data_IF_302403875696
#
_entry.id   IF_302403875696
#
_cell.length_a   1.000
_cell.length_b   1.000
_cell.length_c   1.000
_cell.angle_alpha   90.00
_cell.angle_beta   90.00
_cell.angle_gamma   90.00
#
_symmetry.space_group_name_H-M   'P 1'
#
loop_
_entity.id
_entity.type
_entity.pdbx_description
1 polymer ?
#
# COMPACT_ATOMS: atom_id res chain seq x y z
N UNK A 1 18.60 4.94 -1.27
CA UNK A 1 18.96 6.65 0.16
C UNK A 1 19.81 5.80 0.61
N UNK A 2 21.20 6.70 1.17
CA UNK A 2 22.00 6.56 2.27
C UNK A 2 21.34 7.23 3.69
N UNK A 3 20.83 6.81 4.33
CA UNK A 3 20.69 7.76 5.90
C UNK A 3 22.06 7.72 6.44
N UNK A 4 22.53 9.00 6.44
CA UNK A 4 23.67 9.13 7.46
C UNK A 4 23.32 8.58 8.78
N UNK A 5 24.24 8.72 9.61
CA UNK A 5 24.79 7.71 11.24
C UNK A 5 24.26 9.26 12.25
N UNK A 6 23.57 10.49 11.79
CA UNK A 6 24.35 11.43 12.53
C UNK A 6 22.35 11.71 12.98
N UNK A 7 22.09 11.82 14.39
CA UNK A 7 20.88 12.49 14.83
C UNK A 7 21.00 13.89 14.87
N UNK A 8 19.77 14.90 13.99
CA UNK A 8 19.22 16.22 14.57
C UNK A 8 18.73 16.26 15.69
N UNK A 9 18.80 16.94 16.85
CA UNK A 9 17.98 17.11 18.07
C UNK A 9 16.89 18.58 17.68
N UNK A 10 15.76 18.34 17.43
CA UNK A 10 14.95 19.29 17.49
C UNK A 10 14.24 19.62 19.21
N UNK A 11 13.86 20.68 19.10
CA UNK A 11 13.47 21.70 19.94
C UNK A 11 12.79 20.53 21.00
N UNK A 12 11.96 19.49 20.52
CA UNK A 12 11.30 17.93 21.01
C UNK A 12 12.35 16.96 21.20
N UNK A 13 13.43 16.95 21.24
CA UNK A 13 14.36 16.14 21.61
C UNK A 13 14.62 14.90 20.69
N UNK A 14 13.47 15.15 19.67
CA UNK A 14 13.53 13.99 18.41
C UNK A 14 14.90 13.80 17.77
N UNK A 15 15.43 12.92 17.12
CA UNK A 15 16.23 12.20 16.08
C UNK A 15 15.71 12.12 14.69
N UNK A 16 16.24 13.13 13.67
CA UNK A 16 16.00 12.75 12.47
C UNK A 16 17.16 12.13 12.12
N UNK A 17 17.51 11.63 10.65
CA UNK A 17 18.80 11.35 10.62
C UNK A 17 18.88 12.50 8.62
N UNK A 18 19.99 13.06 8.80
CA UNK A 18 20.31 13.44 7.61
C UNK A 18 20.30 12.56 6.26
N UNK A 19 19.52 13.05 5.29
CA UNK A 19 19.66 11.95 4.14
C UNK A 19 21.24 12.91 3.10
N UNK A 20 22.05 11.86 2.48
CA UNK A 20 23.00 12.08 1.47
C UNK A 20 22.57 11.40 0.45
N UNK A 21 22.99 11.96 -0.45
CA UNK A 21 23.01 11.68 -1.80
C UNK A 21 21.36 10.96 -2.52
N UNK A 22 20.19 11.89 -2.50
CA UNK A 22 18.96 11.61 -2.79
C UNK A 22 19.21 11.38 -4.44
N UNK A 23 19.75 10.05 -5.03
CA UNK A 23 19.35 9.74 -6.15
C UNK A 23 17.68 9.83 -6.27
N UNK A 24 17.27 10.76 -7.41
CA UNK A 24 15.79 10.90 -8.14
C UNK A 24 15.96 10.66 -9.27
N UNK A 25 15.50 9.88 -9.70
CA UNK A 25 15.42 9.64 -11.37
C UNK A 25 16.67 8.97 -11.45
N UNK A 26 17.05 8.37 -12.88
CA UNK A 26 18.28 8.09 -13.57
C UNK A 26 18.75 9.97 -13.39
N UNK A 27 20.37 9.38 -12.96
CA UNK A 27 21.18 10.67 -12.88
C UNK A 27 20.30 11.86 -12.15
N UNK A 28 19.77 12.33 -11.59
CA UNK A 28 19.23 13.34 -11.24
C UNK A 28 18.41 14.36 -11.63
N UNK A 29 17.63 13.62 -13.34
CA UNK A 29 17.17 14.46 -14.20
C UNK A 29 15.40 14.39 -13.84
N UNK A 30 15.09 14.09 -12.64
CA UNK A 30 14.07 14.71 -11.71
C UNK A 30 13.96 14.88 -10.29
N UNK A 31 13.37 16.52 -10.16
CA UNK A 31 13.65 17.02 -8.62
C UNK A 31 12.43 15.92 -8.13
N UNK A 32 13.11 15.32 -6.58
CA UNK A 32 12.34 15.33 -6.20
C UNK A 32 11.55 16.22 -5.14
N UNK A 33 9.56 15.46 -5.46
CA UNK A 33 8.81 16.31 -4.77
C UNK A 33 9.16 16.94 -3.46
N UNK A 34 9.88 16.30 -2.25
CA UNK A 34 10.25 16.17 -1.31
C UNK A 34 11.67 16.29 -0.58
N UNK A 35 11.63 16.90 0.59
CA UNK A 35 13.16 17.28 0.95
C UNK A 35 13.36 15.19 1.65
N UNK A 36 12.96 14.76 2.05
CA UNK A 36 12.91 13.91 3.21
C UNK A 36 11.85 12.50 3.08
N UNK A 37 11.86 11.91 4.17
CA UNK A 37 11.22 10.71 4.44
C UNK A 37 10.98 10.61 5.80
N UNK A 38 9.50 10.50 6.09
CA UNK A 38 9.08 10.35 7.44
C UNK A 38 8.98 8.85 7.66
N UNK A 39 9.56 8.23 8.20
CA UNK A 39 9.96 6.79 8.68
C UNK A 39 8.65 6.58 10.03
N UNK A 40 7.81 5.76 9.95
CA UNK A 40 6.78 5.34 10.39
C UNK A 40 7.05 3.91 11.50
N UNK A 41 7.99 3.06 10.50
CA UNK A 41 8.30 1.95 11.24
C UNK A 41 8.29 1.61 12.41
N UNK A 42 8.22 0.04 12.95
CA UNK A 42 8.49 0.04 14.04
C UNK A 42 9.65 -0.10 15.15
N UNK A 43 10.87 0.72 14.45
CA UNK A 43 12.51 0.73 15.26
C UNK A 43 11.85 1.54 16.16
N UNK A 44 12.77 2.02 16.79
CA UNK A 44 12.93 2.75 18.45
C UNK A 44 13.25 4.38 17.91
N UNK A 45 13.75 4.76 16.60
CA UNK A 45 14.53 5.68 15.78
C UNK A 45 12.90 5.97 14.75
N UNK A 46 11.80 5.43 14.78
CA UNK A 46 10.90 5.94 14.19
C UNK A 46 9.98 7.53 15.02
N UNK A 47 9.51 7.91 14.22
CA UNK A 47 8.62 9.31 14.26
C UNK A 47 7.84 8.78 15.81
N UNK A 48 7.03 7.80 15.40
CA UNK A 48 6.10 7.49 16.39
C UNK A 48 6.59 7.04 18.03
N UNK A 49 7.44 6.25 17.99
CA UNK A 49 8.23 5.55 18.52
C UNK A 49 8.84 6.65 19.27
N UNK A 50 9.81 7.67 18.58
CA UNK A 50 10.08 9.02 19.58
C UNK A 50 9.66 9.72 20.60
N UNK A 51 8.20 9.90 19.92
CA UNK A 51 7.18 10.58 20.38
C UNK A 51 6.66 10.01 21.74
N UNK A 52 6.37 8.71 22.00
CA UNK A 52 6.40 8.07 22.94
C UNK A 52 7.17 8.01 24.15
N UNK A 53 8.28 7.72 23.65
CA UNK A 53 9.68 8.18 24.56
C UNK A 53 9.49 9.14 25.54
N UNK A 54 9.13 10.33 24.67
CA UNK A 54 9.26 11.94 25.58
C UNK A 54 7.25 11.66 26.34
N UNK A 55 6.63 10.80 26.19
CA UNK A 55 5.76 10.74 26.90
C UNK A 55 4.22 11.92 25.97
N UNK A 56 4.67 12.28 24.70
CA UNK A 56 3.71 13.42 24.11
C UNK A 56 2.43 12.77 23.70
N UNK A 57 2.58 11.36 23.05
CA UNK A 57 1.72 10.30 22.80
C UNK A 57 1.76 9.35 22.56
N UNK A 58 0.63 8.13 22.68
CA UNK A 58 0.66 6.66 22.86
C UNK A 58 1.55 6.12 21.49
N UNK A 59 2.36 5.00 21.29
CA UNK A 59 2.87 4.80 19.54
C UNK A 59 2.13 3.59 19.30
N UNK A 60 1.09 4.71 18.48
CA UNK A 60 -0.02 4.47 17.46
C UNK A 60 0.10 6.07 16.71
N UNK A 61 -0.24 5.45 15.70
CA UNK A 61 -0.50 5.90 14.52
C UNK A 61 -2.03 5.68 14.07
N UNK A 62 -2.66 6.94 13.12
CA UNK A 62 -3.47 6.32 11.97
C UNK A 62 -2.92 6.77 10.34
N UNK A 63 -3.29 6.41 9.69
CA UNK A 63 -3.09 6.99 8.27
C UNK A 63 -4.23 6.49 7.34
N UNK A 64 -4.65 7.46 6.55
CA UNK A 64 -5.75 7.77 5.76
C UNK A 64 -5.67 8.39 4.47
N UNK A 65 -5.13 7.34 3.46
CA UNK A 65 -4.70 8.10 2.02
C UNK A 65 -6.05 8.16 1.35
N UNK A 66 -5.70 9.12 0.72
CA UNK A 66 -6.47 9.73 -0.13
C UNK A 66 -5.81 10.59 -1.35
N UNK A 67 -6.95 9.64 -2.58
CA UNK A 67 -6.44 10.23 -4.14
C UNK A 67 -6.66 11.64 -4.77
N UNK A 68 -8.23 12.43 -3.46
CA UNK A 68 -8.28 13.44 -4.67
C UNK A 68 -8.03 14.61 -3.40
N UNK A 69 -7.17 14.16 -2.26
CA UNK A 69 -6.23 14.94 -1.04
C UNK A 69 -7.52 15.02 -0.10
N UNK A 70 -7.02 15.57 0.82
CA UNK A 70 -7.82 15.63 2.22
C UNK A 70 -7.61 14.85 2.80
N UNK A 71 -6.08 13.42 2.83
CA UNK A 71 -6.02 12.62 3.47
C UNK A 71 -5.48 12.81 4.90
N UNK A 72 -5.18 11.77 5.45
CA UNK A 72 -4.56 12.76 7.44
C UNK A 72 -3.61 11.85 7.61
N UNK A 73 -2.94 11.93 7.99
CA UNK A 73 -2.19 11.23 9.06
C UNK A 73 -2.02 12.02 10.75
N UNK A 74 -2.18 10.81 11.70
CA UNK A 74 -2.76 11.31 13.15
C UNK A 74 -2.09 10.03 13.84
N UNK A 75 -1.13 10.72 14.84
CA UNK A 75 -0.12 10.48 16.13
C UNK A 75 -1.28 10.22 17.30
N UNK A 76 -1.44 9.05 17.86
CA UNK A 76 -2.40 9.23 18.87
C UNK A 76 -3.29 8.14 19.06
N UNK A 77 -4.13 7.86 20.01
CA UNK A 77 -4.88 6.94 19.97
C UNK A 77 -6.52 7.48 19.56
N UNK A 78 -6.88 8.57 19.79
CA UNK A 78 -8.42 9.55 19.59
C UNK A 78 -8.75 8.73 18.19
N UNK A 79 -8.74 8.36 17.66
CA UNK A 79 -9.41 8.26 15.95
C UNK A 79 -9.64 6.45 16.23
N UNK A 80 -9.41 5.91 17.09
CA UNK A 80 -9.99 4.41 17.17
C UNK A 80 -11.42 4.26 17.63
N UNK A 81 -11.99 3.60 16.22
CA UNK A 81 -13.59 3.51 16.50
C UNK A 81 -13.60 2.41 16.77
N UNK A 82 -14.64 2.30 17.15
CA UNK A 82 -15.21 0.44 17.40
C UNK A 82 -16.05 -0.86 16.17
N UNK A 83 -16.01 0.39 14.92
CA UNK A 83 -16.75 0.03 14.12
C UNK A 83 -15.75 -0.79 12.92
N UNK A 84 -14.41 -0.30 13.08
CA UNK A 84 -13.47 -0.67 12.31
C UNK A 84 -13.12 -2.12 12.39
N UNK A 85 -13.08 -2.99 10.88
CA UNK A 85 -12.35 -3.97 11.27
C UNK A 85 -10.82 -4.34 11.93
N UNK A 86 -10.38 -4.98 12.33
CA UNK A 86 -9.12 -5.09 12.93
C UNK A 86 -8.27 -6.56 12.97
N UNK A 87 -7.13 -6.17 12.70
CA UNK A 87 -6.14 -6.93 12.59
C UNK A 87 -5.15 -7.39 13.09
N UNK A 88 -4.62 -8.18 13.80
CA UNK A 88 -3.23 -8.19 14.81
C UNK A 88 -2.24 -8.09 13.95
N UNK A 89 -1.35 -6.97 14.11
CA UNK A 89 0.05 -7.46 13.52
C UNK A 89 0.68 -7.94 14.55
N UNK A 90 1.20 -8.93 13.51
CA UNK A 90 2.45 -9.90 13.56
C UNK A 90 3.96 -9.18 13.86
N UNK A 91 4.32 -9.82 14.79
CA UNK A 91 5.56 -9.52 15.61
C UNK A 91 6.58 -9.95 14.22
N UNK A 92 7.16 -9.20 13.54
CA UNK A 92 8.04 -9.55 12.64
C UNK A 92 9.46 -9.84 13.06
N UNK A 93 10.08 -11.11 12.81
CA UNK A 93 11.26 -11.56 13.20
C UNK A 93 12.31 -10.39 12.76
N UNK A 94 12.28 -10.58 11.31
CA UNK A 94 13.21 -9.98 10.01
C UNK A 94 13.35 -8.42 10.15
N UNK A 95 12.13 -7.92 11.30
CA UNK A 95 12.37 -6.00 10.01
C UNK A 95 11.48 -5.14 11.10
N UNK A 96 11.88 -4.17 11.14
CA UNK A 96 10.77 -3.20 11.46
C UNK A 96 9.93 -2.64 11.12
N UNK A 97 8.91 -3.62 10.01
CA UNK A 97 7.78 -2.97 9.31
C UNK A 97 6.41 -3.75 9.93
N UNK A 98 5.16 -3.21 9.67
CA UNK A 98 4.11 -3.45 9.51
C UNK A 98 3.65 -4.44 8.70
N UNK A 99 3.00 -5.68 10.18
CA UNK A 99 2.80 -7.23 9.05
C UNK A 99 1.60 -7.52 9.53
N UNK A 100 0.19 -8.06 9.19
CA UNK A 100 -0.91 -8.43 10.00
C UNK A 100 -0.81 -10.24 9.65
N UNK A 101 0.51 -10.88 9.55
CA UNK A 101 0.69 -11.88 9.48
C UNK A 101 0.61 -12.70 7.55
N UNK A 102 0.68 -13.77 7.68
CA UNK A 102 0.14 -14.25 6.48
C UNK A 102 -1.19 -14.14 6.43
N UNK A 103 -1.30 -13.93 4.56
CA UNK A 103 -2.79 -13.76 4.57
C UNK A 103 -3.25 -15.01 3.34
N UNK A 104 -3.87 -15.58 3.07
CA UNK A 104 -4.64 -16.04 2.04
C UNK A 104 -5.68 -15.45 0.98
N UNK A 105 -4.89 -14.82 -0.15
CA UNK A 105 -5.75 -14.00 -1.41
C UNK A 105 -6.89 -15.08 -2.10
N UNK A 106 -8.18 -14.00 -2.53
CA UNK A 106 -9.46 -14.65 -2.52
C UNK A 106 -9.48 -13.56 -3.61
N UNK A 107 -10.56 -14.48 -5.06
CA UNK A 107 -10.94 -13.59 -6.12
C UNK A 107 -12.89 -13.98 -6.11
N UNK A 108 -12.91 -12.70 -5.68
CA UNK A 108 -14.27 -12.63 -5.00
C UNK A 108 -14.90 -13.60 -3.61
N UNK A 109 -15.33 -14.76 -3.67
CA UNK A 109 -15.42 -15.75 -2.80
C UNK A 109 -14.80 -17.16 -2.69
N UNK A 110 -14.05 -16.92 -3.64
CA UNK A 110 -12.92 -18.13 -3.84
C UNK A 110 -11.84 -18.12 -3.93
N UNK A 111 -10.97 -18.97 -2.96
CA UNK A 111 -9.85 -19.03 -3.10
C UNK A 111 -8.58 -18.72 -3.86
N UNK A 112 -7.57 -18.32 -4.40
CA UNK A 112 -7.05 -18.52 -5.47
C UNK A 112 -6.26 -19.92 -5.60
N UNK A 113 -6.00 -20.62 -4.73
CA UNK A 113 -5.48 -21.60 -4.46
C UNK A 113 -3.73 -21.20 -4.56
N UNK A 114 -2.96 -20.31 -4.34
CA UNK A 114 -1.93 -19.93 -3.39
C UNK A 114 -1.97 -20.29 -2.21
N UNK A 115 -0.75 -20.49 -1.94
CA UNK A 115 -0.06 -20.82 -0.07
C UNK A 115 -0.24 -19.85 0.32
N UNK A 116 -0.77 -19.14 1.92
CA UNK A 116 -1.04 -18.09 2.54
C UNK A 116 0.59 -17.56 2.17
N UNK A 117 0.49 -16.08 1.81
CA UNK A 117 2.04 -15.22 1.96
C UNK A 117 2.24 -14.47 3.17
N UNK A 118 3.03 -14.07 3.39
CA UNK A 118 3.40 -12.43 4.54
C UNK A 118 2.72 -11.72 3.92
N UNK A 119 2.24 -10.61 4.23
CA UNK A 119 1.66 -9.18 3.88
C UNK A 119 2.66 -8.65 4.36
N UNK A 120 2.78 -6.87 3.94
CA UNK A 120 3.26 -6.23 4.57
C UNK A 120 2.71 -5.03 4.15
N UNK A 121 2.66 -3.90 5.08
CA UNK A 121 1.68 -2.25 4.79
C UNK A 121 2.89 -1.59 4.49
N UNK A 122 2.90 -0.72 2.94
CA UNK A 122 4.16 -0.55 2.13
C UNK A 122 3.36 0.73 2.05
N UNK A 123 4.26 2.06 2.43
CA UNK A 123 3.66 3.12 2.39
C UNK A 123 4.55 3.84 1.13
N UNK A 124 5.57 3.28 0.99
CA UNK A 124 7.09 3.24 0.42
C UNK A 124 6.70 3.13 -1.38
N UNK A 125 5.69 2.41 -1.66
CA UNK A 125 5.57 1.78 -3.40
C UNK A 125 4.26 2.45 -3.68
N UNK A 126 3.93 2.83 -4.85
CA UNK A 126 2.95 2.79 -5.73
C UNK A 126 2.05 2.23 -5.71
N UNK A 127 2.59 0.70 -6.23
CA UNK A 127 1.44 -0.56 -6.65
C UNK A 127 1.93 -1.28 -5.37
N UNK A 128 0.77 -2.44 -5.34
CA UNK A 128 0.94 -3.77 -4.83
C UNK A 128 1.83 -4.93 -5.33
N UNK A 129 2.38 -5.23 -4.62
CA UNK A 129 3.32 -6.20 -5.33
C UNK A 129 3.07 -7.74 -4.57
N UNK A 130 3.35 -8.79 -5.97
CA UNK A 130 3.04 -9.97 -5.35
C UNK A 130 4.22 -10.78 -5.77
N UNK A 131 4.44 -11.81 -4.86
CA UNK A 131 5.29 -12.78 -5.49
C UNK A 131 4.81 -13.83 -6.70
N UNK A 132 5.89 -14.28 -7.81
CA UNK A 132 5.87 -14.25 -8.75
C UNK A 132 3.79 -15.13 -9.19
N UNK A 133 3.85 -16.68 -8.04
CA UNK A 133 3.07 -17.45 -7.95
C UNK A 133 1.43 -16.55 -7.52
N UNK A 134 1.20 -15.82 -6.48
CA UNK A 134 0.43 -14.69 -6.26
C UNK A 134 -0.26 -13.79 -7.47
N UNK A 135 1.35 -13.40 -8.04
CA UNK A 135 0.71 -12.79 -9.10
C UNK A 135 0.15 -13.10 -10.35
N UNK A 136 0.26 -14.55 -10.83
CA UNK A 136 -0.35 -14.80 -11.74
C UNK A 136 -1.40 -15.74 -11.56
N UNK A 137 -1.78 -15.88 -10.39
CA UNK A 137 -2.86 -16.80 -9.98
C UNK A 137 -4.17 -15.55 -10.39
N UNK A 138 -3.22 -14.52 -9.59
CA UNK A 138 -4.72 -12.91 -9.49
C UNK A 138 -4.52 -12.96 -11.34
N UNK A 139 -3.91 -12.68 -11.99
CA UNK A 139 -4.23 -12.45 -13.28
C UNK A 139 -4.87 -13.02 -14.44
N UNK A 140 -4.68 -14.31 -14.11
CA UNK A 140 -5.47 -15.91 -14.28
C UNK A 140 -7.23 -15.34 -14.12
N UNK A 141 -6.86 -15.01 -12.34
CA UNK A 141 -8.71 -15.15 -12.27
C UNK A 141 -9.03 -14.19 -12.50
N UNK A 142 -8.67 -12.91 -12.78
CA UNK A 142 -9.15 -11.70 -13.27
C UNK A 142 -9.88 -12.04 -14.74
N UNK A 143 -8.59 -12.15 -15.29
CA UNK A 143 -8.95 -12.77 -17.03
C UNK A 143 -10.32 -13.63 -16.96
N UNK A 144 -10.11 -14.54 -16.25
CA UNK A 144 -11.25 -15.08 -16.17
C UNK A 144 -12.30 -15.11 -15.91
N UNK A 145 -12.82 -14.03 -15.26
CA UNK A 145 -13.95 -13.46 -14.99
C UNK A 145 -14.28 -12.08 -15.48
N UNK A 146 -13.57 -11.52 -16.68
CA UNK A 146 -13.76 -10.67 -17.56
C UNK A 146 -14.54 -10.83 -18.41
N UNK A 147 -15.29 -9.56 -18.75
CA UNK A 147 -16.78 -9.69 -19.82
C UNK A 147 -16.22 -10.00 -21.17
N UNK A 148 -16.48 -10.60 -22.07
CA UNK A 148 -15.83 -10.68 -23.48
C UNK A 148 -16.00 -9.21 -24.46
N UNK A 149 -16.77 -8.61 -23.99
CA UNK A 149 -16.24 -6.92 -24.60
C UNK A 149 -15.08 -6.39 -23.91
N UNK A 150 -14.40 -6.89 -23.40
CA UNK A 150 -13.08 -6.37 -23.23
C UNK A 150 -12.26 -6.53 -23.87
N UNK A 151 -11.20 -6.13 -24.99
CA UNK A 151 -10.57 -6.97 -25.75
C UNK A 151 -9.04 -6.18 -24.64
N UNK A 152 -8.35 -7.37 -25.03
CA UNK A 152 -6.82 -6.74 -24.25
C UNK A 152 -5.79 -6.54 -25.32
N UNK A 153 -5.32 -5.14 -24.40
CA UNK A 153 -4.05 -4.71 -25.81
C UNK A 153 -3.10 -4.67 -25.32
N UNK A 154 -1.82 -4.24 -25.93
CA UNK A 154 -0.34 -3.39 -25.36
C UNK A 154 -0.68 -2.00 -25.28
N UNK A 155 -0.06 -1.25 -24.01
CA UNK A 155 0.03 -0.34 -23.73
C UNK A 155 1.25 0.05 -23.40
N UNK A 156 2.28 1.11 -23.73
CA UNK A 156 3.14 0.86 -22.16
C UNK A 156 3.48 1.69 -21.28
N UNK A 157 2.34 2.04 -20.64
CA UNK A 157 2.02 2.25 -19.50
C UNK A 157 1.70 1.72 -18.34
N UNK A 158 1.17 0.21 -18.63
CA UNK A 158 0.74 -0.49 -17.68
C UNK A 158 1.11 -2.26 -18.04
N UNK A 159 1.93 -3.14 -18.16
CA UNK A 159 2.26 -4.45 -17.97
C UNK A 159 0.59 -5.38 -18.59
N UNK A 160 -0.22 -5.02 -18.41
CA UNK A 160 -1.98 -5.32 -18.26
C UNK A 160 -2.92 -4.62 -18.71
N UNK A 161 -3.34 -4.51 -20.03
CA UNK A 161 -4.50 -3.32 -20.45
C UNK A 161 -5.27 -4.24 -21.62
N UNK A 162 -6.42 -3.48 -21.19
CA UNK A 162 -7.63 -3.72 -21.97
C UNK A 162 -8.68 -2.98 -22.24
N UNK A 163 -9.62 -2.98 -23.37
CA UNK A 163 -10.24 -1.75 -23.91
C UNK A 163 -11.11 -2.59 -24.36
N UNK A 164 -12.74 -1.32 -23.76
CA UNK A 164 -13.70 -1.57 -23.74
C UNK A 164 -14.60 -1.32 -25.47
N UNK A 165 -15.60 -1.13 -25.74
CA UNK A 165 -16.47 -0.43 -27.24
C UNK A 165 -16.23 0.89 -27.01
N UNK A 166 -16.69 1.44 -25.57
CA UNK A 166 -16.77 3.04 -25.41
C UNK A 166 -15.21 3.13 -24.45
N UNK A 167 -14.95 4.55 -25.15
CA UNK A 167 -13.49 5.11 -23.54
C UNK A 167 -14.41 5.21 -22.04
N UNK A 168 -13.52 4.29 -21.44
CA UNK A 168 -13.69 4.70 -20.06
C UNK A 168 -13.12 6.00 -19.57
N UNK A 169 -14.13 7.15 -18.63
CA UNK A 169 -13.47 8.17 -18.17
C UNK A 169 -13.11 7.77 -17.24
N UNK A 170 -13.62 6.64 -15.72
CA UNK A 170 -13.49 6.67 -14.66
C UNK A 170 -13.42 4.97 -14.18
N UNK A 171 -12.98 4.85 -13.51
CA UNK A 171 -13.19 3.00 -12.77
C UNK A 171 -14.32 2.48 -12.89
N UNK A 172 -15.15 4.06 -12.25
CA UNK A 172 -16.71 4.11 -12.06
C UNK A 172 -17.51 3.02 -13.37
N UNK A 173 -16.94 3.91 -14.40
CA UNK A 173 -17.76 3.46 -15.75
C UNK A 173 -17.50 1.48 -15.82
N UNK A 174 -16.62 0.96 -15.42
CA UNK A 174 -16.39 -0.50 -15.97
C UNK A 174 -16.60 -1.43 -14.94
N UNK A 175 -16.38 -0.84 -13.28
CA UNK A 175 -16.27 -1.52 -12.14
C UNK A 175 -16.58 -2.59 -11.60
N UNK A 176 -18.42 -2.43 -12.17
CA UNK A 176 -19.23 -3.60 -11.76
C UNK A 176 -18.74 -4.66 -13.34
N UNK A 177 -17.85 -4.53 -14.38
CA UNK A 177 -17.06 -5.63 -14.95
C UNK A 177 -16.41 -6.70 -14.40
N UNK A 178 -15.98 -5.94 -13.16
CA UNK A 178 -14.67 -6.68 -11.51
C UNK A 178 -15.16 -6.98 -10.43
N UNK A 179 -14.76 -7.97 -10.35
CA UNK A 179 -15.01 -8.65 -8.64
C UNK A 179 -14.05 -8.15 -7.65
N UNK A 180 -14.29 -7.82 -6.90
CA UNK A 180 -12.91 -7.72 -5.80
C UNK A 180 -11.84 -8.29 -5.51
N UNK A 181 -10.64 -8.21 -4.74
CA UNK A 181 -10.13 -9.23 -4.48
C UNK A 181 -9.99 -9.21 -2.68
N UNK A 182 -10.08 -10.18 -2.03
CA UNK A 182 -9.75 -10.25 -0.60
C UNK A 182 -8.97 -10.84 -0.13
N UNK A 183 -7.84 -10.54 0.35
CA UNK A 183 -7.17 -10.49 1.79
C UNK A 183 -7.21 -10.96 2.85
N UNK A 184 -7.18 -12.31 3.45
CA UNK A 184 -8.00 -13.08 4.34
C UNK A 184 -6.83 -13.22 5.60
N UNK A 185 -6.92 -12.78 6.38
CA UNK A 185 -5.53 -13.00 7.98
C UNK A 185 -6.31 -14.20 8.64
N UNK A 186 -5.33 -14.36 10.03
CA UNK A 186 -6.06 -15.19 10.55
C UNK A 186 -7.03 -14.97 11.83
N UNK A 187 -8.25 -15.37 12.25
CA UNK A 187 -9.16 -14.79 12.86
C UNK A 187 -10.14 -14.28 12.31
N UNK A 188 -10.65 -14.92 10.48
CA UNK A 188 -11.83 -14.31 9.73
C UNK A 188 -12.02 -13.00 9.36
N UNK A 189 -10.37 -12.07 9.51
CA UNK A 189 -10.77 -10.72 9.19
C UNK A 189 -10.03 -11.10 7.82
N UNK A 190 -10.75 -10.27 7.13
CA UNK A 190 -10.65 -9.74 5.51
C UNK A 190 -10.57 -8.33 5.28
N UNK A 191 -9.23 -7.81 4.54
CA UNK A 191 -8.90 -6.82 3.51
C UNK A 191 -10.07 -6.70 2.37
N UNK A 192 -10.80 -6.25 1.92
CA UNK A 192 -11.30 -6.11 0.83
C UNK A 192 -10.30 -5.24 -0.30
N UNK A 193 -9.89 -5.44 -1.42
CA UNK A 193 -9.22 -4.53 -2.54
C UNK A 193 -10.13 -4.59 -3.74
N UNK A 194 -11.43 -3.43 -3.31
CA UNK A 194 -11.99 -2.96 -4.16
C UNK A 194 -11.31 -3.24 -5.80
N UNK A 195 -12.16 -3.07 -6.92
CA UNK A 195 -11.74 -2.39 -8.46
C UNK A 195 -10.97 -0.85 -8.26
N UNK A 196 -11.34 -0.42 -7.81
CA UNK A 196 -11.02 1.05 -7.98
C UNK A 196 -9.74 0.63 -7.15
N UNK A 197 -9.11 0.31 -6.28
CA UNK A 197 -7.62 0.02 -5.75
C UNK A 197 -6.79 -0.86 -6.49
N UNK A 198 -7.27 -1.95 -7.64
CA UNK A 198 -6.48 -2.57 -8.53
C UNK A 198 -6.29 -2.00 -10.28
N UNK A 199 -7.29 -1.36 -10.29
CA UNK A 199 -7.88 -1.04 -11.79
C UNK A 199 -7.26 0.23 -11.88
N UNK A 200 -6.81 1.22 -12.94
CA UNK A 200 -6.24 2.29 -13.60
C UNK A 200 -7.25 2.59 -15.14
N UNK A 201 -7.54 3.51 -15.06
CA UNK A 201 -7.91 4.12 -16.20
C UNK A 201 -6.92 4.71 -17.09
N UNK A 202 -6.20 4.64 -17.47
CA UNK A 202 -5.25 5.39 -18.60
C UNK A 202 -5.83 5.88 -19.79
N UNK A 203 -5.63 7.31 -19.86
CA UNK A 203 -6.04 8.10 -21.30
C UNK A 203 -5.07 7.89 -22.31
N UNK A 204 -5.40 7.01 -23.35
CA UNK A 204 -4.20 7.06 -24.28
C UNK A 204 -4.47 8.30 -25.28
N UNK A 205 -3.09 9.05 -25.28
CA UNK A 205 -2.77 10.42 -25.28
C UNK A 205 -2.53 9.99 -26.93
#
# INVERSE_FOLDING_TARGET
>A
MSFGKHCLITTTDCCFSCGYDQQVGKNGAVQAATDGLLGLGRGSVSLVSQLKQHDITKNVFAHCLSTNGGGFLYFGEDIVSTSWSRATMARSTSGNYYSPAAGTLYFDKRPLGVKPTEVVFDSGSTYTYFAAQPYQATVSAIQAGLSKSLTKVCDPSLPLCWKGQKVFKSVSDIKKEFKSLFMRFSKNTAMEIAPENYLIVTVSI
#
